data_IF_007428160109
#
_entry.id   IF_007428160109
#
_cell.length_a   1.000
_cell.length_b   1.000
_cell.length_c   1.000
_cell.angle_alpha   90.00
_cell.angle_beta   90.00
_cell.angle_gamma   90.00
#
_symmetry.space_group_name_H-M   'P 1'
#
loop_
_entity.id
_entity.type
_entity.pdbx_description
1 polymer ?
#
# COMPACT_ATOMS: atom_id res chain seq x y z
N UNK A 1 16.33 -0.84 -8.47
CA UNK A 1 15.48 -1.69 -8.81
C UNK A 1 14.70 -2.59 -8.48
N UNK A 2 15.17 -2.79 -7.02
CA UNK A 2 15.11 -3.57 -5.88
C UNK A 2 13.06 -3.43 -6.01
N UNK A 3 12.44 -2.05 -5.82
CA UNK A 3 11.04 -2.15 -6.01
C UNK A 3 10.48 -2.69 -7.01
N UNK A 4 10.46 -2.13 -8.22
CA UNK A 4 10.41 -2.37 -9.49
C UNK A 4 9.81 -4.03 -9.79
N UNK A 5 10.91 -5.03 -8.94
CA UNK A 5 11.27 -6.48 -9.12
C UNK A 5 10.25 -6.85 -8.04
N UNK A 6 10.17 -6.11 -7.00
CA UNK A 6 8.79 -6.58 -5.85
C UNK A 6 7.70 -6.42 -6.25
N UNK A 7 7.29 -5.45 -6.69
CA UNK A 7 6.22 -5.13 -7.54
C UNK A 7 5.71 -6.04 -8.65
N UNK A 8 6.78 -6.54 -9.45
CA UNK A 8 6.41 -6.91 -10.69
C UNK A 8 6.05 -8.52 -9.98
N UNK A 9 6.93 -9.41 -9.35
CA UNK A 9 7.01 -10.30 -8.91
C UNK A 9 5.55 -10.45 -7.60
N UNK A 10 4.94 -9.60 -6.76
CA UNK A 10 3.62 -9.34 -6.59
C UNK A 10 2.34 -9.15 -7.02
N UNK A 11 2.48 -8.68 -8.38
CA UNK A 11 1.43 -8.80 -10.05
C UNK A 11 1.12 -10.25 -10.51
N UNK A 12 2.62 -10.48 -10.42
CA UNK A 12 2.45 -12.24 -11.21
C UNK A 12 2.12 -13.14 -10.17
N UNK A 13 2.35 -13.11 -8.65
CA UNK A 13 1.59 -13.67 -7.40
C UNK A 13 0.33 -13.46 -7.61
N UNK A 14 -0.40 -12.48 -7.29
CA UNK A 14 -1.74 -12.09 -7.18
C UNK A 14 -2.45 -12.06 -8.74
N UNK A 15 -2.04 -12.11 -9.23
CA UNK A 15 -2.90 -12.57 -10.82
C UNK A 15 -3.76 -11.78 -10.93
N UNK A 16 -4.10 -10.41 -10.82
CA UNK A 16 -5.02 -9.56 -10.48
C UNK A 16 -4.48 -8.47 -11.14
N UNK A 17 -4.98 -7.37 -11.50
CA UNK A 17 -4.55 -6.46 -12.26
C UNK A 17 -4.36 -5.47 -11.48
N UNK A 18 -3.16 -4.68 -11.22
CA UNK A 18 -3.20 -3.33 -10.26
C UNK A 18 -3.40 -2.18 -11.18
N UNK A 19 -3.88 -1.83 -10.13
CA UNK A 19 -4.54 -0.12 -10.71
C UNK A 19 -3.55 1.06 -10.10
N UNK A 20 -3.06 1.38 -8.95
CA UNK A 20 -2.66 1.97 -8.36
C UNK A 20 -1.49 1.54 -7.44
N UNK A 21 -0.24 1.93 -6.66
CA UNK A 21 0.80 2.11 -5.64
C UNK A 21 0.62 3.31 -5.17
N UNK A 22 0.77 2.72 -4.13
CA UNK A 22 0.84 3.69 -2.70
C UNK A 22 2.16 3.67 -2.12
N UNK A 23 3.85 4.54 -1.94
CA UNK A 23 4.25 4.46 -0.59
C UNK A 23 4.44 5.47 -0.11
N UNK A 24 4.53 5.19 1.30
CA UNK A 24 4.80 6.14 2.68
C UNK A 24 6.01 6.32 3.20
N UNK A 25 6.61 6.92 2.96
CA UNK A 25 7.82 7.10 3.91
C UNK A 25 7.56 8.13 4.95
N UNK A 26 8.60 8.17 5.78
CA UNK A 26 8.72 9.43 7.42
C UNK A 26 10.13 9.33 6.66
N UNK A 27 10.53 11.01 6.87
CA UNK A 27 11.51 11.73 6.00
C UNK A 27 12.81 11.80 6.59
N UNK A 28 13.08 10.65 7.16
CA UNK A 28 13.83 9.87 8.04
C UNK A 28 14.52 8.81 7.73
N UNK A 29 15.71 9.10 7.45
CA UNK A 29 16.89 7.86 6.70
C UNK A 29 16.50 6.70 7.60
N UNK A 30 16.60 5.44 6.74
CA UNK A 30 16.42 3.84 7.54
C UNK A 30 15.40 3.69 8.06
N UNK A 31 14.36 4.09 7.82
CA UNK A 31 12.64 3.80 8.08
C UNK A 31 12.39 3.02 7.32
N UNK A 32 11.10 2.20 7.95
CA UNK A 32 10.45 1.33 6.84
C UNK A 32 9.78 2.08 5.72
N UNK A 33 9.76 1.68 4.72
CA UNK A 33 8.59 2.41 4.08
C UNK A 33 7.48 1.56 3.78
N UNK A 34 6.24 2.21 3.78
CA UNK A 34 4.97 1.03 3.49
C UNK A 34 4.67 1.19 1.89
N UNK A 35 4.91 -0.14 1.34
CA UNK A 35 3.70 -0.32 0.01
C UNK A 35 2.85 -0.63 -0.02
N UNK A 36 1.61 0.37 -0.23
CA UNK A 36 0.37 -0.63 -0.61
C UNK A 36 -0.19 -1.17 -2.27
N UNK A 37 -0.61 -1.53 -2.92
CA UNK A 37 -0.48 -2.58 -3.84
C UNK A 37 -2.27 -2.38 -3.82
N UNK A 38 -2.63 -1.65 -4.69
CA UNK A 38 -4.15 -1.36 -5.12
C UNK A 38 -4.52 -2.34 -6.29
N UNK A 39 -5.49 -3.55 -6.01
CA UNK A 39 -6.11 -4.28 -6.82
C UNK A 39 -7.29 -4.12 -7.39
N UNK A 40 -7.51 -4.18 -8.94
CA UNK A 40 -8.75 -4.00 -9.67
C UNK A 40 -9.06 -5.35 -9.75
N UNK A 41 -10.85 -5.47 -8.62
CA UNK A 41 -11.69 -6.62 -8.88
C UNK A 41 -12.38 -6.98 -8.24
N UNK A 42 -13.47 -7.67 -8.40
CA UNK A 42 -14.33 -8.16 -7.38
C UNK A 42 -14.03 -10.08 -6.98
N UNK A 43 -14.28 -10.20 -5.71
CA UNK A 43 -14.06 -11.48 -5.61
C UNK A 43 -15.67 -11.74 -4.71
N UNK A 44 -15.87 -13.30 -4.94
CA UNK A 44 -17.72 -14.03 -4.92
C UNK A 44 -17.24 -13.88 -3.10
N UNK A 45 -18.12 -13.27 -2.04
CA UNK A 45 -17.92 -13.41 -0.75
C UNK A 45 -18.27 -14.67 -0.35
N UNK A 46 -17.65 -16.39 0.06
CA UNK A 46 -18.18 -17.25 0.87
C UNK A 46 -19.91 -17.17 1.31
N UNK A 47 -20.87 -17.98 0.68
CA UNK A 47 -21.81 -17.37 1.75
C UNK A 47 -21.92 -18.00 3.24
N UNK A 48 -21.73 -17.01 3.95
CA UNK A 48 -22.20 -16.48 4.96
C UNK A 48 -23.20 -18.05 6.21
N UNK A 49 -23.16 -18.99 6.48
CA UNK A 49 -23.68 -19.83 6.71
C UNK A 49 -25.07 -19.28 7.91
N UNK A 50 -24.87 -18.60 8.51
CA UNK A 50 -25.61 -17.54 9.52
C UNK A 50 -26.42 -16.81 9.06
N UNK A 51 -26.09 -15.91 7.77
CA UNK A 51 -26.72 -15.05 6.93
C UNK A 51 -27.49 -15.81 5.73
N UNK A 52 -28.85 -15.63 5.53
CA UNK A 52 -29.19 -16.08 4.75
C UNK A 52 -29.29 -14.61 3.45
N UNK A 53 -27.77 -14.51 3.12
CA UNK A 53 -27.93 -13.28 1.88
C UNK A 53 -26.98 -13.61 1.03
N UNK A 54 -27.61 -13.82 -0.23
CA UNK A 54 -26.90 -14.11 -1.73
C UNK A 54 -25.52 -13.35 -1.70
N UNK A 55 -24.36 -14.68 -2.24
CA UNK A 55 -23.29 -14.37 -2.39
C UNK A 55 -22.68 -12.19 -2.92
N UNK A 56 -22.62 -12.03 -2.22
CA UNK A 56 -22.10 -10.30 -2.47
C UNK A 56 -20.85 -10.31 -3.23
N UNK A 57 -20.56 -9.74 -4.12
CA UNK A 57 -19.38 -9.29 -4.97
C UNK A 57 -18.75 -8.40 -4.22
N UNK A 58 -17.68 -8.73 -3.72
CA UNK A 58 -16.56 -8.17 -3.03
C UNK A 58 -15.58 -7.31 -3.33
N UNK A 59 -14.77 -6.46 -2.87
CA UNK A 59 -13.76 -6.10 -3.43
C UNK A 59 -12.28 -6.57 -2.91
N UNK A 60 -11.83 -6.64 -3.96
CA UNK A 60 -10.48 -7.18 -3.57
C UNK A 60 -9.40 -6.45 -2.42
N UNK A 61 -9.09 -6.68 -1.36
CA UNK A 61 -8.49 -6.24 -0.56
C UNK A 61 -6.89 -5.45 -0.83
N UNK A 62 -6.68 -4.31 -1.37
CA UNK A 62 -5.13 -4.06 -1.14
C UNK A 62 -4.11 -4.58 -0.49
N UNK A 63 -3.16 -4.89 -0.78
CA UNK A 63 -1.94 -5.50 0.00
C UNK A 63 -1.21 -4.77 0.25
N UNK A 64 -0.61 -4.96 1.34
CA UNK A 64 0.43 -3.87 2.02
C UNK A 64 1.13 -4.39 2.59
N UNK A 65 2.35 -3.86 2.09
CA UNK A 65 3.79 -4.67 2.43
C UNK A 65 5.00 -3.29 3.46
N UNK A 66 5.45 -4.03 3.96
CA UNK A 66 6.69 -3.14 4.49
C UNK A 66 8.24 -3.51 3.24
N UNK A 67 9.12 -2.19 3.25
CA UNK A 67 9.75 -2.75 2.56
C UNK A 67 11.11 -2.46 3.72
N UNK A 68 11.58 -3.01 4.23
CA UNK A 68 12.96 -3.01 5.25
C UNK A 68 14.33 -2.82 4.53
N UNK A 69 14.65 -1.76 4.29
CA UNK A 69 16.02 -1.85 3.68
C UNK A 69 16.13 -0.53 3.83
N UNK A 70 17.93 -0.48 3.97
CA UNK A 70 18.75 1.02 4.24
C UNK A 70 18.52 1.95 3.08
N UNK A 71 18.12 3.01 3.19
CA UNK A 71 18.20 4.29 2.65
C UNK A 71 18.56 5.58 2.99
N UNK A 72 19.51 6.48 2.29
CA UNK A 72 19.92 7.35 2.91
C UNK A 72 19.49 9.01 2.86
N UNK A 73 18.31 8.90 1.48
CA UNK A 73 18.13 10.16 0.92
C UNK A 73 16.51 9.69 0.66
N UNK A 74 15.70 10.65 0.46
CA UNK A 74 13.94 10.42 0.25
C UNK A 74 14.12 10.79 -1.78
N UNK A 75 15.14 11.26 -1.96
CA UNK A 75 15.45 11.69 -3.22
C UNK A 75 15.67 10.39 -4.13
N UNK A 76 16.59 9.58 -3.27
CA UNK A 76 16.79 8.25 -3.73
C UNK A 76 15.72 7.05 -3.81
N UNK A 77 14.67 7.15 -3.02
CA UNK A 77 13.49 6.58 -3.06
C UNK A 77 12.79 6.90 -4.41
N UNK A 78 12.75 8.28 -4.20
CA UNK A 78 11.92 8.94 -5.22
C UNK A 78 12.33 8.50 -6.74
N UNK A 79 13.62 8.49 -6.96
CA UNK A 79 14.44 7.93 -8.02
C UNK A 79 13.64 6.63 -8.20
N UNK A 80 13.96 5.16 -7.80
CA UNK A 80 13.23 4.19 -7.46
C UNK A 80 11.87 4.27 -8.24
N UNK A 81 10.88 4.75 -7.82
CA UNK A 81 9.88 5.09 -7.59
C UNK A 81 9.46 5.44 -8.96
N UNK A 82 10.17 6.15 -9.54
CA UNK A 82 9.57 6.91 -10.77
C UNK A 82 10.10 6.08 -12.15
N UNK A 83 11.04 5.33 -11.76
CA UNK A 83 12.31 4.18 -12.71
C UNK A 83 10.72 2.76 -12.61
N UNK A 84 10.38 2.84 -11.63
CA UNK A 84 9.29 1.22 -11.69
C UNK A 84 8.08 1.95 -11.85
N UNK A 85 7.48 3.11 -11.69
CA UNK A 85 6.29 3.71 -12.23
C UNK A 85 6.23 4.10 -14.20
N UNK A 86 7.87 4.50 -14.47
CA UNK A 86 8.14 4.21 -16.00
C UNK A 86 7.75 3.19 -16.48
N UNK A 87 8.64 1.81 -16.07
CA UNK A 87 8.72 0.53 -16.51
C UNK A 87 7.13 -0.34 -15.94
N UNK A 88 6.19 0.38 -15.28
CA UNK A 88 5.21 -0.22 -15.87
C UNK A 88 3.94 0.48 -15.91
N UNK A 89 4.12 1.25 -16.90
CA UNK A 89 3.62 2.01 -17.69
C UNK A 89 2.53 3.03 -17.06
N UNK A 90 2.73 3.61 -16.15
CA UNK A 90 2.18 4.56 -14.89
C UNK A 90 1.95 5.73 -15.74
N UNK A 91 0.63 6.28 -16.30
CA UNK A 91 0.05 7.37 -16.81
C UNK A 91 -0.11 8.62 -15.28
N UNK A 92 0.42 8.54 -14.40
CA UNK A 92 -0.16 9.69 -13.41
C UNK A 92 0.59 9.20 -12.03
N UNK A 93 1.39 10.01 -11.43
CA UNK A 93 2.02 10.12 -10.89
C UNK A 93 1.69 11.06 -9.83
N UNK A 94 1.69 11.42 -8.48
CA UNK A 94 1.81 12.34 -7.28
C UNK A 94 2.20 11.87 -6.18
N UNK A 95 2.48 13.04 -5.85
CA UNK A 95 3.63 13.30 -4.36
C UNK A 95 2.48 14.26 -3.62
N UNK A 96 2.46 13.63 -2.71
CA UNK A 96 1.73 14.34 -1.42
C UNK A 96 2.69 14.09 -0.01
N UNK A 97 3.04 15.47 0.25
CA UNK A 97 3.55 15.89 1.55
C UNK A 97 2.89 16.81 2.64
N UNK A 98 3.05 15.40 3.52
CA UNK A 98 2.36 15.86 4.82
C UNK A 98 2.80 16.37 6.10
N UNK A 99 2.62 17.03 7.32
CA UNK A 99 2.92 17.26 8.42
C UNK A 99 2.75 15.76 9.17
N UNK A 100 3.51 14.83 9.81
CA UNK A 100 3.02 14.14 10.76
C UNK A 100 1.89 14.51 11.79
N UNK A 101 1.27 13.73 12.16
CA UNK A 101 0.13 14.00 12.65
C UNK A 101 0.26 13.85 14.37
N UNK A 102 1.57 13.84 14.74
CA UNK A 102 2.21 13.91 16.05
C UNK A 102 1.79 14.90 16.97
N UNK A 103 0.52 16.20 16.16
CA UNK A 103 0.25 16.98 17.30
C UNK A 103 -0.90 17.07 18.25
N UNK A 104 -0.12 16.81 19.37
CA UNK A 104 -1.47 17.12 20.39
C UNK A 104 -2.45 17.99 19.84
N UNK A 105 -4.05 17.83 20.25
CA UNK A 105 -5.22 18.51 19.74
C UNK A 105 -5.09 18.54 17.88
N UNK A 106 -4.59 17.67 17.12
CA UNK A 106 -5.01 17.80 15.63
C UNK A 106 -6.63 17.33 15.51
N UNK A 107 -7.30 17.71 14.21
CA UNK A 107 -8.54 17.45 14.21
C UNK A 107 -8.88 16.09 13.42
N UNK A 108 -9.80 15.78 14.05
CA UNK A 108 -9.87 14.33 13.28
C UNK A 108 -9.56 13.78 12.02
N UNK A 109 -9.61 14.46 11.33
CA UNK A 109 -9.47 14.66 9.72
C UNK A 109 -8.28 14.48 9.75
N UNK A 110 -7.02 14.99 10.22
CA UNK A 110 -5.84 14.77 9.98
C UNK A 110 -5.40 13.79 10.61
N UNK A 111 -5.80 13.34 11.79
CA UNK A 111 -6.03 11.84 12.59
C UNK A 111 -6.17 11.05 11.25
N UNK A 112 -7.50 10.86 10.85
CA UNK A 112 -7.74 9.86 9.80
C UNK A 112 -6.29 10.34 8.59
N UNK A 113 -6.65 10.75 7.98
CA UNK A 113 -5.58 10.94 6.76
C UNK A 113 -4.65 10.85 6.67
N UNK A 114 -3.49 10.56 7.95
CA UNK A 114 -2.33 9.93 8.72
C UNK A 114 -2.28 8.62 8.95
N UNK A 115 -3.21 8.15 9.59
CA UNK A 115 -3.97 6.41 9.88
C UNK A 115 -3.95 5.51 8.25
N UNK A 116 -4.79 6.60 7.43
CA UNK A 116 -4.74 5.80 5.81
C UNK A 116 -3.76 6.37 5.13
N UNK A 117 -2.65 7.08 5.47
CA UNK A 117 -1.51 7.07 4.90
C UNK A 117 -0.64 5.94 4.75
N UNK A 118 -0.73 5.27 6.33
CA UNK A 118 -0.05 3.99 6.93
C UNK A 118 -0.83 2.89 6.65
N UNK A 119 -2.09 2.92 5.77
CA UNK A 119 -3.02 1.57 5.56
C UNK A 119 -3.85 1.15 6.66
N UNK A 120 -3.59 2.35 7.79
CA UNK A 120 -4.64 1.80 8.58
C UNK A 120 -6.40 2.56 8.53
N UNK A 121 -6.56 1.88 7.38
CA UNK A 121 -7.88 2.33 6.88
C UNK A 121 -9.25 1.63 8.14
N UNK A 122 -9.82 2.47 8.02
CA UNK A 122 -11.22 2.28 8.73
C UNK A 122 -11.49 0.68 7.82
N UNK A 123 -12.08 -0.46 8.67
CA UNK A 123 -12.46 -1.55 8.25
C UNK A 123 -13.82 -1.40 7.87
N UNK A 124 -13.66 -1.56 5.96
CA UNK A 124 -15.31 -1.53 5.32
C UNK A 124 -16.02 -2.58 5.73
N UNK A 125 -15.22 -3.29 6.13
CA UNK A 125 -16.63 -5.11 6.83
C UNK A 125 -15.89 -5.09 7.82
N UNK A 126 -15.65 -4.86 8.88
CA UNK A 126 -14.57 -4.94 10.10
C UNK A 126 -13.83 -6.35 10.10
N UNK A 127 -12.98 -6.46 8.19
CA UNK A 127 -11.66 -7.09 8.59
C UNK A 127 -10.51 -6.24 8.55
N UNK A 128 -9.47 -6.36 9.65
CA UNK A 128 -8.26 -5.52 9.80
C UNK A 128 -7.08 -5.83 8.97
N UNK A 129 -6.55 -4.90 8.55
CA UNK A 129 -5.53 -4.70 7.64
C UNK A 129 -4.07 -5.46 7.77
N UNK A 130 -3.89 -6.24 7.00
CA UNK A 130 -2.32 -6.85 7.55
C UNK A 130 -1.41 -6.44 6.70
N UNK A 131 -0.22 -6.31 7.21
CA UNK A 131 0.76 -5.37 7.07
C UNK A 131 1.77 -6.89 6.85
N UNK A 132 2.06 -7.19 5.72
CA UNK A 132 3.22 -8.16 5.45
C UNK A 132 4.36 -7.55 5.57
N UNK A 133 5.53 -7.95 6.08
CA UNK A 133 7.03 -7.88 5.35
C UNK A 133 7.36 -7.89 3.85
N UNK A 134 7.77 -7.34 3.12
CA UNK A 134 8.00 -7.79 1.98
C UNK A 134 9.81 -8.43 1.81
N UNK A 135 9.62 -9.64 1.12
CA UNK A 135 11.03 -10.00 1.24
C UNK A 135 12.20 -9.45 0.62
N UNK A 136 13.20 -9.56 1.56
CA UNK A 136 14.30 -8.62 1.85
C UNK A 136 14.99 -9.45 0.91
N UNK A 137 15.70 -9.48 -0.32
CA UNK A 137 16.61 -9.65 -1.44
C UNK A 137 17.82 -9.55 -0.44
N UNK A 138 18.65 -10.53 0.12
CA UNK A 138 20.07 -10.62 0.79
C UNK A 138 20.70 -11.17 -0.41
N UNK A 139 21.21 -9.53 -0.67
CA UNK A 139 22.94 -10.08 -1.22
C UNK A 139 23.63 -10.13 0.10
#
# INVERSE_FOLDING_TARGET
MELFDTLSAQIRHMRLPLFAVSLSAVPFPDTPLLLMLHWHGFRQSPPDRARTDTSTLRQVPASALQLTRRWEALSRVEEEILDAAWQLGAWSLLRDERRGCNTMGAAAGEELACRQAFGDLPPIDGQESIVAEAPTHRR
#
